data_IF_659291049822
#
_entry.id   IF_659291049822
#
_cell.length_a   1.000
_cell.length_b   1.000
_cell.length_c   1.000
_cell.angle_alpha   90.00
_cell.angle_beta   90.00
_cell.angle_gamma   90.00
#
_symmetry.space_group_name_H-M   'P 1'
#
loop_
_entity.id
_entity.type
_entity.pdbx_description
1 polymer ?
#
# COMPACT_ATOMS: atom_id res chain seq x y z
N UNK A 1 -9.16 8.22 -8.63
CA UNK A 1 -8.53 7.72 -10.32
C UNK A 1 -7.17 7.78 -10.36
N UNK A 2 -6.16 8.38 -9.87
CA UNK A 2 -5.21 8.28 -9.89
C UNK A 2 -4.10 7.88 -9.20
N UNK A 3 -4.65 7.13 -8.36
CA UNK A 3 -4.17 5.80 -7.87
C UNK A 3 -4.32 4.34 -7.87
N UNK A 4 -4.90 3.73 -9.06
CA UNK A 4 -5.07 3.66 -9.90
C UNK A 4 -3.48 3.37 -11.23
N UNK A 5 -3.27 4.76 -11.40
CA UNK A 5 -2.36 4.70 -12.39
C UNK A 5 -0.62 5.18 -11.71
N UNK A 6 -1.07 4.59 -10.25
CA UNK A 6 0.00 4.80 -9.66
C UNK A 6 1.01 3.66 -9.32
N UNK A 7 0.37 2.25 -9.19
CA UNK A 7 0.11 0.97 -8.79
C UNK A 7 1.15 0.45 -9.91
N UNK A 8 2.63 0.07 -10.36
CA UNK A 8 2.64 -0.61 -11.17
C UNK A 8 2.19 -1.53 -11.74
N UNK A 9 1.41 -2.72 -10.83
CA UNK A 9 0.46 -3.65 -11.11
C UNK A 9 -0.64 -3.37 -11.77
N UNK A 10 -1.67 -2.16 -11.26
CA UNK A 10 -2.66 -1.84 -11.82
C UNK A 10 -2.59 -1.08 -13.31
N UNK A 11 -1.46 -0.58 -13.92
CA UNK A 11 -0.84 0.16 -14.88
C UNK A 11 -0.83 -1.06 -15.87
N UNK A 12 -0.22 -2.29 -15.63
CA UNK A 12 -0.08 -3.15 -16.35
C UNK A 12 -1.54 -4.10 -16.69
N UNK A 13 -2.40 -4.68 -15.95
CA UNK A 13 -3.43 -5.13 -16.09
C UNK A 13 -4.86 -4.29 -16.44
N UNK A 14 -4.81 -3.04 -16.32
CA UNK A 14 -5.83 -1.77 -16.51
C UNK A 14 -5.05 -2.11 -18.47
N UNK A 15 -4.01 -1.56 -18.54
CA UNK A 15 -3.48 -1.77 -20.04
C UNK A 15 -3.86 -2.90 -20.71
N UNK A 16 -4.09 -4.50 -20.21
CA UNK A 16 -3.95 -5.81 -20.71
C UNK A 16 -5.19 -5.55 -21.17
N UNK A 17 -6.29 -5.15 -20.08
CA UNK A 17 -7.70 -5.65 -20.18
C UNK A 17 -7.82 -4.68 -21.35
N UNK A 18 -7.79 -3.25 -21.15
CA UNK A 18 -8.03 -2.05 -22.24
C UNK A 18 -7.73 -3.13 -24.21
N UNK A 19 -6.33 -3.33 -23.83
CA UNK A 19 -5.91 -3.99 -24.89
C UNK A 19 -6.96 -5.43 -25.76
N UNK A 20 -7.15 -6.16 -24.96
CA UNK A 20 -8.11 -6.81 -24.66
C UNK A 20 -9.35 -6.94 -25.45
N UNK A 21 -10.01 -5.74 -24.66
CA UNK A 21 -11.38 -5.31 -25.23
C UNK A 21 -11.58 -4.70 -26.83
N UNK A 22 -10.27 -4.44 -26.90
CA UNK A 22 -10.39 -3.69 -28.03
C UNK A 22 -9.92 -4.86 -29.29
N UNK A 23 -9.02 -5.58 -28.67
CA UNK A 23 -8.72 -6.78 -29.61
C UNK A 23 -10.18 -7.67 -29.91
N UNK A 24 -10.87 -7.88 -29.10
CA UNK A 24 -12.39 -8.55 -29.33
C UNK A 24 -13.28 -7.74 -30.06
N UNK A 25 -13.01 -6.11 -30.50
CA UNK A 25 -14.19 -5.91 -31.19
C UNK A 25 -13.94 -6.02 -32.85
N UNK A 26 -12.50 -6.52 -33.18
CA UNK A 26 -11.65 -6.79 -34.56
C UNK A 26 -12.64 -8.39 -34.80
N UNK A 27 -12.79 -9.22 -34.04
CA UNK A 27 -13.16 -10.70 -34.06
C UNK A 27 -14.76 -10.42 -34.28
N UNK A 28 -14.92 -11.44 -35.73
CA UNK A 28 -16.39 -11.64 -35.62
C UNK A 28 -17.24 -12.22 -34.88
N UNK A 29 -18.32 -11.72 -34.41
CA UNK A 29 -19.64 -11.51 -32.89
C UNK A 29 -19.76 -13.06 -32.93
N UNK A 30 -19.03 -14.37 -33.08
CA UNK A 30 -19.04 -15.82 -32.44
C UNK A 30 -19.59 -15.94 -31.28
N UNK A 31 -20.61 -16.42 -30.94
CA UNK A 31 -21.61 -16.73 -29.46
C UNK A 31 -19.74 -17.59 -28.86
N UNK A 32 -19.19 -18.17 -29.36
CA UNK A 32 -18.07 -18.95 -28.89
C UNK A 32 -17.23 -17.20 -28.04
N UNK A 33 -17.35 -16.54 -28.76
CA UNK A 33 -15.85 -15.35 -27.85
C UNK A 33 -16.49 -15.10 -26.69
N UNK A 34 -17.89 -15.18 -26.50
CA UNK A 34 -18.75 -14.54 -25.12
C UNK A 34 -17.69 -14.52 -24.01
N UNK A 35 -17.40 -16.09 -23.75
CA UNK A 35 -17.09 -16.74 -22.50
C UNK A 35 -15.71 -16.08 -22.17
N UNK A 36 -14.95 -15.98 -23.11
CA UNK A 36 -13.60 -15.19 -23.25
C UNK A 36 -13.68 -14.03 -22.81
N UNK A 37 -14.45 -13.29 -22.91
CA UNK A 37 -14.57 -12.05 -22.38
C UNK A 37 -14.98 -12.14 -21.12
N UNK A 38 -15.91 -12.81 -20.70
CA UNK A 38 -16.75 -13.05 -19.47
C UNK A 38 -15.17 -13.52 -18.57
N UNK A 39 -14.37 -13.93 -19.06
CA UNK A 39 -13.17 -14.30 -17.85
C UNK A 39 -12.32 -13.42 -18.08
N UNK A 40 -12.09 -12.60 -18.73
CA UNK A 40 -11.11 -11.30 -18.62
C UNK A 40 -11.68 -10.42 -17.91
N UNK A 41 -13.05 -10.59 -17.46
CA UNK A 41 -13.70 -8.74 -17.22
C UNK A 41 -13.52 -9.54 -15.81
N UNK A 42 -13.95 -10.80 -15.32
CA UNK A 42 -13.77 -11.24 -14.13
C UNK A 42 -12.40 -11.28 -13.49
N UNK A 43 -11.46 -11.71 -14.58
CA UNK A 43 -9.92 -11.59 -13.84
C UNK A 43 -9.18 -10.06 -13.68
N UNK A 44 -10.07 -9.34 -14.38
CA UNK A 44 -9.89 -7.49 -14.13
C UNK A 44 -9.99 -7.55 -12.59
N UNK A 45 -11.64 -7.15 -12.56
CA UNK A 45 -12.25 -7.18 -11.11
C UNK A 45 -11.48 -7.65 -10.00
N UNK A 46 -11.38 -9.17 -9.95
CA UNK A 46 -10.77 -9.27 -8.90
C UNK A 46 -9.15 -8.85 -8.69
N UNK A 47 -8.38 -8.70 -9.78
CA UNK A 47 -7.41 -7.85 -9.51
C UNK A 47 -7.28 -6.26 -8.79
N UNK A 48 -8.29 -5.67 -9.50
CA UNK A 48 -9.07 -4.24 -8.82
C UNK A 48 -9.83 -4.18 -7.41
N UNK A 49 -10.73 -5.60 -7.04
CA UNK A 49 -11.03 -5.37 -5.80
C UNK A 49 -10.45 -5.05 -4.29
N UNK A 50 -9.24 -5.48 -4.35
CA UNK A 50 -8.36 -5.33 -3.20
C UNK A 50 -8.02 -3.62 -3.18
N UNK A 51 -7.38 -3.23 -4.39
CA UNK A 51 -7.55 -1.73 -4.26
C UNK A 51 -8.97 -0.77 -4.08
N UNK A 52 -9.95 -1.47 -4.50
CA UNK A 52 -11.03 -0.95 -3.88
C UNK A 52 -11.62 -0.91 -2.36
N UNK A 53 -11.24 -1.79 -2.23
CA UNK A 53 -11.36 -2.58 -0.61
C UNK A 53 -10.66 -1.76 0.32
N UNK A 54 -9.43 -1.32 -0.31
CA UNK A 54 -8.56 -0.49 0.47
C UNK A 54 -8.69 0.61 0.21
N UNK A 55 -9.19 1.33 -0.29
CA UNK A 55 -9.88 3.48 -0.88
C UNK A 55 -11.31 3.11 0.17
N UNK A 56 -12.22 2.41 0.29
CA UNK A 56 -13.28 2.19 0.79
C UNK A 56 -13.16 2.31 2.13
N UNK A 57 -12.14 1.17 2.87
CA UNK A 57 -11.75 1.24 4.08
C UNK A 57 -11.35 2.47 4.52
N UNK A 58 -11.72 2.68 5.93
CA UNK A 58 -11.30 3.73 6.94
C UNK A 58 -9.93 3.69 7.44
N UNK A 59 -9.15 5.11 7.93
CA UNK A 59 -7.56 4.66 7.86
C UNK A 59 -7.38 3.90 9.36
N UNK A 60 -7.90 4.08 10.18
CA UNK A 60 -8.68 3.48 11.53
C UNK A 60 -8.04 1.93 11.26
N UNK A 61 -9.60 1.28 10.62
CA UNK A 61 -9.67 -0.24 10.15
C UNK A 61 -8.53 -0.33 9.59
N UNK A 62 -7.80 -0.09 9.04
CA UNK A 62 -6.67 -0.04 8.39
C UNK A 62 -5.29 -0.46 8.96
N UNK A 63 -4.98 0.50 9.87
CA UNK A 63 -4.34 0.37 10.74
C UNK A 63 -4.12 -0.57 12.04
N UNK A 64 -5.37 -0.69 12.17
CA UNK A 64 -5.80 -1.58 13.50
C UNK A 64 -5.51 -3.11 12.73
N UNK A 65 -4.98 -3.84 11.61
CA UNK A 65 -4.44 -4.58 11.33
C UNK A 65 -3.34 -5.03 11.93
N UNK A 66 -2.76 -4.09 12.24
CA UNK A 66 -1.44 -3.94 13.16
C UNK A 66 -0.99 -3.98 14.43
N UNK A 67 -2.27 -4.22 15.30
CA UNK A 67 -2.33 -3.35 16.71
C UNK A 67 -1.17 -4.67 17.36
N UNK A 68 -1.49 -5.88 17.06
CA UNK A 68 -0.75 -7.12 17.74
C UNK A 68 0.82 -7.20 17.33
N UNK A 69 0.98 -6.10 16.61
CA UNK A 69 2.43 -6.11 15.68
C UNK A 69 3.13 -4.90 16.55
N UNK A 70 2.73 -4.45 17.53
CA UNK A 70 3.35 -3.28 18.24
C UNK A 70 4.04 -3.59 19.20
N UNK A 71 3.83 -4.74 19.83
CA UNK A 71 4.54 -4.98 21.49
C UNK A 71 5.93 -5.67 21.52
N UNK A 72 6.62 -6.04 20.11
CA UNK A 72 7.70 -6.68 19.72
C UNK A 72 9.07 -4.99 20.27
N UNK A 73 9.86 -5.46 21.03
CA UNK A 73 11.09 -4.65 21.35
C UNK A 73 11.57 -4.18 19.64
N UNK A 74 11.71 -5.33 18.74
CA UNK A 74 11.97 -5.17 17.58
C UNK A 74 11.30 -4.08 16.47
N UNK A 75 10.26 -3.96 17.23
CA UNK A 75 8.69 -2.94 16.38
C UNK A 75 9.29 -1.35 17.01
N UNK A 76 9.33 -1.53 18.41
CA UNK A 76 9.60 -0.10 19.18
C UNK A 76 10.63 0.22 18.32
N UNK A 77 12.05 -0.13 17.86
CA UNK A 77 12.91 0.24 17.36
C UNK A 77 13.15 0.93 15.75
N UNK A 78 11.20 0.64 15.30
CA UNK A 78 11.99 0.71 14.16
C UNK A 78 10.44 2.17 13.72
N UNK A 79 9.79 2.28 14.77
CA UNK A 79 8.99 3.42 15.19
C UNK A 79 9.81 4.34 15.75
N UNK A 80 10.78 4.49 16.40
CA UNK A 80 11.63 5.26 16.91
C UNK A 80 12.42 5.61 15.66
N UNK A 81 13.32 5.06 14.51
CA UNK A 81 13.53 5.24 13.46
C UNK A 81 12.41 5.86 12.25
N UNK A 82 11.12 6.03 12.56
CA UNK A 82 10.17 6.42 11.60
C UNK A 82 9.80 7.84 12.41
N UNK A 83 10.26 8.18 13.78
CA UNK A 83 10.16 9.74 14.73
C UNK A 83 11.52 10.39 14.13
N UNK A 84 12.77 9.52 13.93
CA UNK A 84 14.03 9.98 13.59
C UNK A 84 13.39 10.58 12.28
N UNK A 85 14.21 11.62 11.50
CA UNK A 85 14.23 12.05 10.27
C UNK A 85 14.67 11.31 9.21
N UNK A 86 15.09 10.06 9.61
CA UNK A 86 15.45 9.14 8.54
C UNK A 86 14.61 8.20 7.58
N UNK A 87 13.73 9.18 7.18
CA UNK A 87 12.92 8.87 5.91
C UNK A 87 12.04 10.57 6.00
N UNK A 88 12.57 10.89 4.40
CA UNK A 88 12.17 11.61 3.90
C UNK A 88 11.00 11.57 3.23
N UNK A 89 9.67 11.86 3.08
CA UNK A 89 8.30 11.87 2.14
C UNK A 89 8.72 12.71 0.84
N UNK A 90 8.94 12.08 -0.27
CA UNK A 90 8.77 12.72 -1.63
C UNK A 90 7.64 13.41 -1.72
N UNK A 91 6.39 12.38 -1.57
CA UNK A 91 4.69 13.23 -2.06
C UNK A 91 3.93 12.12 -0.67
N UNK A 92 3.13 12.80 -0.21
CA UNK A 92 2.26 12.69 0.17
C UNK A 92 0.93 12.92 -0.11
N UNK A 93 0.01 12.05 -0.25
CA UNK A 93 -1.59 11.71 -1.01
C UNK A 93 -2.43 11.20 0.79
N UNK A 94 -3.06 12.14 1.25
CA UNK A 94 -3.80 11.65 2.92
C UNK A 94 -4.98 11.37 2.27
N UNK A 95 -5.67 11.42 0.71
CA UNK A 95 -7.09 10.71 0.51
C UNK A 95 -7.03 9.47 0.20
N UNK A 96 -5.72 9.17 -0.35
CA UNK A 96 -5.31 7.53 -0.75
C UNK A 96 -4.74 7.45 -0.31
N UNK A 97 -4.43 7.70 1.65
CA UNK A 97 -3.45 7.13 1.95
C UNK A 97 -2.38 6.77 1.84
N UNK A 98 -1.33 7.15 0.79
CA UNK A 98 -0.47 6.91 0.28
C UNK A 98 1.30 7.77 0.62
N UNK A 99 2.16 7.66 0.30
CA UNK A 99 3.00 8.16 0.55
C UNK A 99 4.49 7.54 -0.69
N UNK A 100 5.08 8.58 -0.97
CA UNK A 100 6.69 8.17 -1.56
C UNK A 100 7.98 8.31 -0.78
N UNK A 101 8.57 7.42 -0.45
CA UNK A 101 9.76 7.81 0.59
C UNK A 101 10.89 7.77 -0.19
N UNK A 102 11.81 8.42 0.15
CA UNK A 102 13.22 8.25 -0.35
C UNK A 102 13.91 6.98 -0.13
N UNK A 103 13.89 5.90 -1.47
CA UNK A 103 14.74 4.69 -1.08
C UNK A 103 16.73 4.77 -1.49
N UNK A 104 16.59 3.66 -1.61
CA UNK A 104 18.30 3.14 -2.00
C UNK A 104 18.19 3.42 -3.06
N UNK A 105 19.32 3.59 -4.15
CA UNK A 105 19.61 4.32 -5.30
C UNK A 105 18.50 4.94 -5.93
N UNK A 106 18.33 6.06 -5.03
CA UNK A 106 17.26 6.83 -5.89
C UNK A 106 15.56 6.33 -6.50
N UNK A 107 15.43 5.25 -5.99
CA UNK A 107 14.59 4.21 -6.47
C UNK A 107 13.26 5.17 -5.06
N UNK A 108 11.93 5.50 -5.48
CA UNK A 108 11.42 5.60 -4.40
C UNK A 108 10.49 4.30 -4.03
N UNK A 109 10.37 4.53 -2.32
CA UNK A 109 9.58 3.50 -1.65
C UNK A 109 7.70 3.63 -1.59
N UNK A 110 7.28 2.92 -2.06
CA UNK A 110 5.90 3.38 -2.30
C UNK A 110 5.60 2.66 -0.95
N UNK A 111 4.45 3.57 -0.48
CA UNK A 111 3.70 3.54 1.28
C UNK A 111 2.35 3.75 1.29
N UNK A 112 1.48 2.46 1.59
CA UNK A 112 0.09 2.56 2.42
C UNK A 112 0.54 2.04 3.28
N UNK A 113 -1.42 1.83 4.14
CA UNK A 113 -1.11 1.49 5.44
C UNK A 113 -0.90 0.22 5.59
N UNK A 114 -1.00 -0.49 4.62
CA UNK A 114 -1.49 -1.88 4.69
C UNK A 114 -0.08 -3.04 3.68
N UNK A 115 0.63 -1.82 3.26
CA UNK A 115 1.88 -2.54 2.36
C UNK A 115 3.16 -1.20 2.50
N UNK A 116 4.65 -1.56 1.78
CA UNK A 116 5.59 -0.48 1.72
C UNK A 116 6.16 -1.86 0.42
N UNK A 117 6.65 -1.12 -0.49
CA UNK A 117 7.73 -1.67 -1.43
C UNK A 117 9.27 -1.98 -0.77
N UNK A 118 9.24 -1.09 0.31
CA UNK A 118 11.10 -1.81 0.93
C UNK A 118 11.20 -3.21 1.12
N UNK A 119 12.42 -2.94 1.35
CA UNK A 119 13.15 -4.56 1.00
C UNK A 119 12.58 -5.21 2.60
N UNK A 120 12.53 -4.28 3.94
CA UNK A 120 12.26 -4.85 4.97
C UNK A 120 10.28 -5.01 5.00
N UNK A 121 9.60 -4.18 4.69
CA UNK A 121 8.50 -4.87 4.44
C UNK A 121 8.45 -6.39 3.81
N UNK A 122 9.14 -6.32 2.70
CA UNK A 122 9.01 -7.39 1.54
C UNK A 122 9.68 -8.94 2.45
N UNK A 123 10.58 -8.18 3.56
CA UNK A 123 10.82 -9.49 4.45
C UNK A 123 9.86 -10.00 5.53
N UNK A 124 9.90 -9.08 6.52
CA UNK A 124 9.26 -9.30 7.38
C UNK A 124 7.66 -9.31 7.36
N UNK A 125 7.00 -8.69 6.44
CA UNK A 125 5.43 -9.00 6.24
C UNK A 125 5.06 -7.76 7.80
N UNK A 126 5.80 -6.94 8.00
CA UNK A 126 5.46 -6.03 9.53
C UNK A 126 5.26 -5.15 8.93
N UNK A 127 5.00 -4.06 9.78
CA UNK A 127 5.10 -2.33 9.56
C UNK A 127 6.18 -2.03 9.97
N UNK A 128 6.89 -1.48 8.63
CA UNK A 128 8.12 -0.59 8.40
C UNK A 128 8.06 0.55 9.18
N UNK A 129 9.57 1.70 9.00
CA UNK A 129 9.42 2.95 9.07
C UNK A 129 9.09 3.52 8.45
N UNK A 130 8.30 2.77 7.46
CA UNK A 130 7.86 4.51 6.22
C UNK A 130 6.64 4.03 6.59
N UNK A 131 6.26 2.60 7.06
CA UNK A 131 4.28 2.72 7.18
C UNK A 131 3.85 3.26 8.65
N UNK A 132 5.14 3.34 9.70
CA UNK A 132 5.07 4.73 10.88
C UNK A 132 4.53 5.53 10.60
N UNK A 133 5.65 6.02 9.74
CA UNK A 133 6.06 7.84 9.21
C UNK A 133 4.61 7.83 8.36
N UNK A 134 4.19 7.40 7.66
CA UNK A 134 2.52 7.67 6.75
C UNK A 134 1.79 7.82 7.62
N UNK A 135 1.80 6.94 9.27
CA UNK A 135 0.86 6.90 10.12
C UNK A 135 0.64 7.66 10.79
N UNK A 136 1.59 8.07 11.07
CA UNK A 136 1.60 9.78 12.13
C UNK A 136 1.56 10.49 10.91
N UNK A 137 1.84 10.98 9.91
CA UNK A 137 1.41 12.00 9.03
C UNK A 137 -0.08 12.04 8.42
N UNK A 138 -0.79 10.68 9.16
CA UNK A 138 -1.85 10.81 8.92
C UNK A 138 -3.04 10.38 10.06
N UNK A 139 -2.02 11.46 11.63
CA UNK A 139 -2.68 11.42 12.80
C UNK A 139 -3.54 10.36 13.54
N UNK A 140 -2.77 8.57 12.98
CA UNK A 140 -3.18 7.33 13.00
C UNK A 140 -2.19 6.98 14.72
N UNK A 141 -1.74 7.42 14.79
CA UNK A 141 -0.01 7.39 15.75
C UNK A 141 0.31 8.41 16.23
N UNK A 142 0.43 9.26 17.54
CA UNK A 142 1.66 9.47 18.15
C UNK A 142 2.77 8.88 18.46
N UNK A 143 3.96 8.78 17.42
CA UNK A 143 5.32 8.54 17.43
C UNK A 143 5.76 8.90 18.60
N UNK A 144 5.80 9.92 19.07
CA UNK A 144 6.18 10.84 20.16
C UNK A 144 6.18 10.74 21.51
N UNK A 145 4.71 9.80 21.68
CA UNK A 145 4.10 9.16 23.08
C UNK A 145 4.16 7.77 23.33
N UNK A 146 4.83 7.31 22.17
CA UNK A 146 5.04 5.78 22.05
C UNK A 146 6.54 5.69 22.72
N UNK A 147 7.67 6.55 22.73
CA UNK A 147 8.94 6.62 23.31
C UNK A 147 8.98 6.69 24.43
N UNK A 148 8.32 7.66 24.96
CA UNK A 148 8.01 7.98 27.12
C UNK A 148 7.51 6.58 27.45
N UNK A 149 6.42 5.74 26.42
CA UNK A 149 6.23 4.73 27.03
C UNK A 149 7.21 3.48 26.81
N UNK A 150 8.19 3.37 26.23
CA UNK A 150 9.01 2.58 25.92
C UNK A 150 9.92 2.27 26.92
N UNK A 151 10.74 3.75 27.32
CA UNK A 151 11.63 3.58 28.66
C UNK A 151 10.89 3.20 29.53
N UNK A 152 9.46 3.74 30.43
CA UNK A 152 8.83 2.89 31.59
C UNK A 152 8.77 1.56 31.37
N UNK A 153 8.89 1.01 30.36
CA UNK A 153 8.50 -0.81 30.17
C UNK A 153 9.69 -1.35 30.70
N UNK A 154 11.18 -0.77 30.96
CA UNK A 154 12.74 -0.94 30.58
C UNK A 154 12.90 -0.90 32.42
N UNK A 155 11.82 -0.14 33.11
CA UNK A 155 12.71 -0.23 34.63
C UNK A 155 11.93 -1.13 35.36
#
# INVERSE_FOLDING_TARGET
MKFLLSSSKGKGALALCILAILGCFSAPKDLSVIPGVIVMLIMAFVIILPEIKYLRSSSEKLWKKWELAHDSKTQFKRMERAAQNDCTIKQLDKLNRYALFSGKQGKPYRTTLISCTCPDFKERKLPCKHMYKLAQSLELIDLAELEEKSEDLLI
#
